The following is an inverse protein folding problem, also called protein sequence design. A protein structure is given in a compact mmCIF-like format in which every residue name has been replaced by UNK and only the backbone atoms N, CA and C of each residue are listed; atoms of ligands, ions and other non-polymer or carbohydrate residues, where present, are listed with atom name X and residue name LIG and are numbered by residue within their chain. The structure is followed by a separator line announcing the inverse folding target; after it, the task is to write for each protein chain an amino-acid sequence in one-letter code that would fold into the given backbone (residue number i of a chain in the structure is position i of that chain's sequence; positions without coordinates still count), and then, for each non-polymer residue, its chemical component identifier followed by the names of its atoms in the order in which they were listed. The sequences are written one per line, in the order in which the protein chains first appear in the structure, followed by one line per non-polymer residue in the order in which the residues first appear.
data_IF_368187037617
#
_entry.id   IF_368187037617
#
_cell.length_a   1.000
_cell.length_b   1.000
_cell.length_c   1.000
_cell.angle_alpha   90.00
_cell.angle_beta   90.00
_cell.angle_gamma   90.00
#
_symmetry.space_group_name_H-M   'P 1'
#
loop_
_entity.id
_entity.type
_entity.pdbx_description
1 polymer ?
#
# COMPACT_ATOMS: atom_id res chain seq x y z
N UNK A 1 6.11 12.58 16.51
CA UNK A 1 6.19 13.42 15.11
C UNK A 1 5.20 13.62 14.74
N UNK A 2 4.39 14.45 14.27
CA UNK A 2 2.96 14.29 13.61
C UNK A 2 3.17 13.97 12.35
N UNK A 3 2.43 13.16 11.58
CA UNK A 3 3.10 12.50 10.39
C UNK A 3 1.76 12.63 10.19
N UNK A 4 1.49 13.14 8.73
CA UNK A 4 0.40 13.29 7.61
C UNK A 4 0.06 11.29 7.33
N UNK A 5 -1.12 10.96 7.74
CA UNK A 5 -1.28 9.90 7.01
C UNK A 5 -1.89 9.77 5.30
N UNK A 6 -1.75 10.50 5.08
CA UNK A 6 -2.08 10.71 3.60
C UNK A 6 -1.15 11.57 2.50
N UNK A 7 -0.11 11.58 2.86
CA UNK A 7 0.84 11.92 2.59
C UNK A 7 1.82 11.12 1.56
N UNK A 8 2.26 11.42 0.00
CA UNK A 8 2.40 10.25 -0.70
C UNK A 8 3.89 9.94 -0.43
N UNK A 9 4.21 8.78 -1.17
CA UNK A 9 5.44 8.28 -0.51
C UNK A 9 6.70 9.41 -1.57
N UNK A 10 6.11 9.79 -2.17
CA UNK A 10 7.44 10.65 -3.23
C UNK A 10 7.47 11.60 -1.84
N UNK A 11 6.70 12.72 -1.66
CA UNK A 11 6.27 13.61 -0.95
C UNK A 11 7.18 13.50 0.12
N UNK A 12 6.77 12.39 0.91
CA UNK A 12 7.72 12.08 2.44
C UNK A 12 9.27 11.67 1.64
N UNK A 13 9.28 10.75 1.07
CA UNK A 13 11.23 10.87 0.27
C UNK A 13 11.67 12.40 0.18
N UNK A 14 11.13 12.84 -0.72
CA UNK A 14 11.30 14.28 -0.99
C UNK A 14 11.84 15.22 0.19
N UNK A 15 10.55 15.15 0.98
CA UNK A 15 10.89 16.10 2.30
C UNK A 15 12.36 15.85 3.13
N UNK A 16 11.77 14.68 3.42
CA UNK A 16 13.54 13.94 4.41
C UNK A 16 14.54 13.84 3.33
N UNK A 17 14.59 14.08 2.35
CA UNK A 17 16.33 14.37 1.79
C UNK A 17 16.51 16.21 1.45
N UNK A 18 15.33 16.41 1.37
CA UNK A 18 15.60 18.00 1.40
C UNK A 18 16.19 18.38 2.32
N UNK A 19 16.19 18.24 3.87
CA UNK A 19 17.11 18.44 4.55
C UNK A 19 18.50 18.78 4.56
N UNK A 20 18.78 18.01 3.54
CA UNK A 20 20.21 17.55 3.11
C UNK A 20 20.57 18.12 1.98
N UNK A 21 19.48 18.95 1.20
CA UNK A 21 19.59 19.90 0.34
C UNK A 21 20.91 20.39 -0.11
N UNK A 22 21.46 20.80 0.91
CA UNK A 22 22.87 21.70 0.39
C UNK A 22 23.91 20.68 0.38
N UNK A 23 23.94 19.90 1.12
CA UNK A 23 25.07 18.66 1.13
C UNK A 23 24.43 17.71 -0.14
N UNK A 24 23.46 17.83 -0.50
CA UNK A 24 23.02 16.08 -1.28
C UNK A 24 22.08 16.10 -2.15
N UNK A 25 21.98 16.12 -3.47
CA UNK A 25 20.63 15.70 -4.43
C UNK A 25 19.52 14.86 -4.00
N UNK A 26 18.14 15.42 -4.05
CA UNK A 26 17.01 14.25 -3.74
C UNK A 26 17.04 13.35 -4.86
N UNK A 27 17.94 12.88 -5.43
CA UNK A 27 17.62 11.98 -6.62
C UNK A 27 16.91 10.73 -6.33
N UNK A 28 16.34 10.59 -7.35
CA UNK A 28 15.26 8.65 -7.35
C UNK A 28 14.43 9.32 -6.86
N UNK A 29 13.78 10.34 -6.59
CA UNK A 29 12.48 11.11 -6.39
C UNK A 29 11.40 11.69 -7.50
N UNK A 30 12.14 12.78 -7.82
CA UNK A 30 12.00 13.41 -9.43
C UNK A 30 12.88 12.78 -10.38
N UNK A 31 12.53 13.09 -11.64
CA UNK A 31 12.58 12.74 -12.61
C UNK A 31 13.23 13.81 -13.72
N UNK A 32 13.83 13.93 -14.69
CA UNK A 32 15.09 14.98 -15.33
C UNK A 32 13.74 15.65 -15.90
N UNK A 33 12.52 15.56 -16.21
CA UNK A 33 11.72 16.46 -16.79
C UNK A 33 10.86 16.98 -16.18
N UNK A 34 11.00 16.84 -14.80
CA UNK A 34 10.70 17.37 -13.62
C UNK A 34 9.29 17.08 -13.26
N UNK A 35 8.45 15.45 -12.95
CA UNK A 35 8.13 14.45 -12.68
C UNK A 35 8.58 13.77 -11.75
N UNK A 36 7.41 13.11 -11.12
CA UNK A 36 6.91 12.12 -9.99
C UNK A 36 7.85 10.75 -10.69
N UNK A 37 8.61 9.92 -10.09
CA UNK A 37 9.34 8.44 -10.31
C UNK A 37 7.71 7.80 -9.69
N UNK A 38 7.67 6.80 -10.37
CA UNK A 38 6.06 6.25 -10.09
C UNK A 38 6.97 4.84 -8.99
N UNK A 39 8.05 4.60 -9.03
CA UNK A 39 8.79 3.69 -7.99
C UNK A 39 10.29 4.50 -7.50
N UNK A 40 10.09 5.45 -6.34
CA UNK A 40 10.88 6.21 -5.70
C UNK A 40 11.42 5.39 -4.85
N UNK A 41 12.94 6.69 -4.74
CA UNK A 41 13.60 5.86 -3.63
C UNK A 41 14.42 6.92 -3.12
N UNK A 42 15.18 6.70 -1.89
CA UNK A 42 16.09 7.51 -0.93
C UNK A 42 17.86 7.38 -1.56
N UNK A 43 18.21 8.56 -2.09
CA UNK A 43 19.70 8.34 -2.09
C UNK A 43 20.61 7.78 -0.84
N UNK A 44 21.35 7.25 -1.71
CA UNK A 44 22.55 6.55 -0.39
C UNK A 44 23.29 7.15 0.57
N UNK A 45 23.29 8.14 -0.16
CA UNK A 45 24.35 9.13 0.88
C UNK A 45 23.17 10.24 2.13
N UNK A 46 22.06 9.64 1.90
CA UNK A 46 20.88 10.24 3.04
C UNK A 46 19.93 8.74 3.28
N UNK A 47 20.37 7.16 2.72
CA UNK A 47 19.48 6.50 3.40
C UNK A 47 19.58 6.35 5.12
N UNK A 48 20.85 6.52 5.76
CA UNK A 48 20.35 6.77 6.93
C UNK A 48 19.64 7.54 7.99
N UNK A 49 19.11 8.37 6.98
CA UNK A 49 17.94 9.87 7.87
C UNK A 49 16.58 8.65 7.62
N UNK A 50 16.29 7.65 7.35
CA UNK A 50 15.29 6.75 7.57
C UNK A 50 15.48 5.72 8.47
N UNK A 51 16.72 5.53 9.14
CA UNK A 51 16.95 4.77 9.95
C UNK A 51 15.86 5.26 11.33
N UNK A 52 15.79 6.09 11.41
CA UNK A 52 14.77 7.04 12.48
C UNK A 52 13.20 6.66 12.83
N UNK A 53 12.80 6.19 11.63
CA UNK A 53 11.73 5.63 11.68
C UNK A 53 11.84 3.73 11.86
N UNK A 54 11.24 3.35 12.58
CA UNK A 54 10.83 2.21 12.59
C UNK A 54 10.15 1.69 11.56
N UNK A 55 10.16 0.22 10.97
CA UNK A 55 10.03 -0.33 9.67
C UNK A 55 8.41 -0.38 9.34
N UNK A 56 8.15 -0.48 10.30
CA UNK A 56 6.36 -0.48 10.27
C UNK A 56 6.16 0.74 9.35
N UNK A 57 6.43 1.75 10.13
CA UNK A 57 5.89 2.97 9.59
C UNK A 57 6.48 3.66 8.15
N UNK A 58 7.96 2.59 7.74
CA UNK A 58 7.99 2.94 6.52
C UNK A 58 7.35 1.79 5.54
N UNK A 59 6.66 0.88 6.03
CA UNK A 59 6.16 0.22 5.22
C UNK A 59 4.56 0.49 4.57
N UNK A 60 3.91 0.95 5.99
CA UNK A 60 2.78 1.93 5.93
C UNK A 60 2.65 2.97 5.10
N UNK A 61 3.60 3.65 5.06
CA UNK A 61 4.02 4.73 4.13
C UNK A 61 4.52 4.55 2.73
N UNK A 62 4.94 3.24 2.58
CA UNK A 62 5.03 2.84 1.11
C UNK A 62 3.99 2.42 0.61
N UNK A 63 2.65 2.25 1.14
CA UNK A 63 1.55 1.13 0.64
C UNK A 63 0.32 2.71 1.12
N UNK A 64 1.20 3.60 0.91
CA UNK A 64 -0.46 4.58 1.21
C UNK A 64 -0.98 4.47 -0.64
N UNK A 65 -2.59 4.28 -0.62
CA UNK A 65 -3.32 3.91 -1.53
C UNK A 65 -2.84 2.98 -2.65
N UNK A 66 -2.52 2.39 -2.01
CA UNK A 66 -2.37 0.61 -2.76
C UNK A 66 -3.27 0.09 -2.03
N UNK A 67 -4.33 -0.46 -2.85
CA UNK A 67 -5.21 -1.87 -2.80
C UNK A 67 -4.79 -2.69 -2.07
N UNK A 68 -5.67 -3.02 -0.77
CA UNK A 68 -5.26 -4.28 -0.05
C UNK A 68 -5.63 -5.53 -1.00
N UNK A 69 -4.47 -6.92 -1.23
CA UNK A 69 -4.46 -7.67 -2.02
C UNK A 69 -4.10 -7.67 -3.39
N UNK A 70 -3.70 -6.71 -3.79
CA UNK A 70 -2.81 -6.80 -4.84
C UNK A 70 -1.08 -6.67 -4.93
N UNK A 71 -0.94 -6.60 -3.56
CA UNK A 71 0.60 -7.04 -3.45
C UNK A 71 1.24 -7.54 -1.69
N UNK A 72 1.64 -8.25 -2.26
CA UNK A 72 2.31 -9.39 -0.87
C UNK A 72 1.47 -9.17 0.44
N UNK A 73 0.05 -9.07 0.46
CA UNK A 73 -0.93 -9.02 1.53
C UNK A 73 -1.88 -9.75 1.91
N UNK A 74 -1.96 -10.60 0.82
CA UNK A 74 -2.71 -12.11 1.28
C UNK A 74 -2.34 -12.81 2.40
N UNK A 75 -3.82 -13.51 2.62
CA UNK A 75 -3.55 -14.42 4.04
C UNK A 75 -2.28 -15.37 3.90
N UNK A 76 -2.68 -15.74 2.07
CA UNK A 76 -1.04 -17.09 2.28
C UNK A 76 -0.08 -16.42 1.63
N UNK A 77 0.18 -15.32 1.68
CA UNK A 77 1.33 -14.20 0.94
C UNK A 77 2.72 -14.53 1.71
N UNK A 78 4.03 -14.75 1.16
CA UNK A 78 4.98 -14.84 2.02
C UNK A 78 5.22 -13.65 2.71
N UNK A 79 5.76 -13.65 3.96
CA UNK A 79 5.99 -12.20 4.88
C UNK A 79 7.14 -11.49 4.61
N UNK A 80 8.25 -12.41 3.62
CA UNK A 80 9.32 -11.26 3.48
C UNK A 80 8.59 -10.90 1.89
N UNK A 81 8.33 -11.44 1.47
CA UNK A 81 7.67 -10.72 0.09
C UNK A 81 6.98 -9.28 0.30
N UNK A 82 6.40 -9.04 1.79
CA UNK A 82 5.60 -7.88 2.16
C UNK A 82 7.04 -6.81 2.22
N UNK A 83 7.53 -7.07 3.34
CA UNK A 83 8.60 -6.07 3.56
C UNK A 83 9.70 -5.66 2.42
N UNK A 84 10.22 -6.74 1.09
CA UNK A 84 11.29 -6.99 -0.12
C UNK A 84 11.83 -5.87 -0.40
N UNK A 85 10.80 -4.71 -0.33
CA UNK A 85 11.11 -3.34 -1.27
C UNK A 85 11.37 -2.12 -0.11
N UNK A 86 11.39 -2.25 1.45
CA UNK A 86 12.10 -1.55 2.28
C UNK A 86 13.62 -1.08 2.08
N UNK A 87 14.26 -2.22 1.49
CA UNK A 87 15.74 -1.64 1.13
C UNK A 87 15.71 -1.15 0.41
N UNK A 88 15.09 -1.14 -0.98
CA UNK A 88 15.73 -0.68 -2.27
C UNK A 88 14.63 0.66 -2.31
N UNK A 89 13.84 0.98 -1.34
CA UNK A 89 13.21 2.04 -1.33
C UNK A 89 13.93 3.00 -0.52
N UNK A 90 14.28 2.43 0.68
CA UNK A 90 14.65 3.20 1.52
C UNK A 90 16.27 3.16 2.32
N UNK A 91 17.07 2.17 2.05
CA UNK A 91 17.58 1.42 3.01
C UNK A 91 19.09 1.20 1.52
N UNK A 92 18.93 0.61 0.47
CA UNK A 92 20.12 -0.06 -0.35
C UNK A 92 21.01 1.43 -0.87
N UNK A 93 20.25 2.51 -0.52
CA UNK A 93 20.92 4.03 -1.48
C UNK A 93 21.23 4.13 -3.08
N UNK A 94 20.96 3.00 -4.05
CA UNK A 94 21.16 3.22 -5.28
C UNK A 94 19.63 2.10 -6.07
N UNK A 95 19.23 2.61 -7.24
CA UNK A 95 18.35 1.49 -8.19
C UNK A 95 18.71 0.58 -7.58
N UNK A 96 18.19 -0.80 -7.23
CA UNK A 96 18.25 -2.26 -7.73
C UNK A 96 17.49 -1.77 -8.77
N UNK A 97 17.84 -2.59 -9.99
CA UNK A 97 17.89 -3.14 -11.27
C UNK A 97 17.03 -3.42 -11.60
N UNK A 98 15.79 -4.50 -10.41
CA UNK A 98 14.59 -4.91 -10.29
C UNK A 98 13.39 -3.17 -10.05
N UNK A 99 13.77 -2.48 -9.23
CA UNK A 99 12.81 -1.64 -9.02
C UNK A 99 12.58 -0.60 -10.03
N UNK A 100 13.61 -0.27 -10.83
CA UNK A 100 13.67 0.58 -12.09
C UNK A 100 12.14 0.35 -12.80
N UNK A 101 11.49 1.49 -12.97
CA UNK A 101 10.32 2.02 -13.39
C UNK A 101 10.45 3.21 -14.40
N UNK A 102 10.21 3.89 -15.37
CA UNK A 102 10.85 4.68 -16.20
C UNK A 102 9.39 5.43 -16.16
N UNK A 103 8.00 4.61 -15.53
CA UNK A 103 6.66 5.23 -15.44
C UNK A 103 7.21 6.65 -14.39
N UNK A 104 6.38 7.49 -15.24
CA UNK A 104 6.46 8.72 -14.44
C UNK A 104 5.09 9.43 -14.34
N UNK A 105 4.87 10.26 -13.33
CA UNK A 105 3.73 10.42 -12.41
C UNK A 105 3.57 12.34 -12.62
N UNK A 106 2.51 12.49 -13.12
CA UNK A 106 2.54 14.39 -13.00
C UNK A 106 2.13 14.86 -11.21
N UNK A 107 3.03 16.04 -10.89
CA UNK A 107 2.91 16.23 -10.04
C UNK A 107 1.69 17.18 -10.00
N UNK A 108 0.43 17.00 -9.01
CA UNK A 108 -0.31 17.60 -8.85
C UNK A 108 -0.74 18.22 -7.40
N UNK A 109 -1.63 19.40 -7.11
CA UNK A 109 -1.84 19.43 -5.96
C UNK A 109 -2.90 20.60 -5.70
N UNK A 110 -2.97 20.60 -4.19
CA UNK A 110 -4.33 21.76 -4.12
C UNK A 110 -3.92 22.60 -3.36
N UNK A 111 -3.58 24.48 -3.31
CA UNK A 111 -3.00 25.61 -2.98
C UNK A 111 -3.40 25.55 -1.00
N UNK A 112 -5.05 25.05 -1.16
CA UNK A 112 -5.36 25.17 0.04
C UNK A 112 -5.24 24.25 1.06
N UNK A 113 -5.19 23.39 0.28
CA UNK A 113 -4.71 22.00 1.31
C UNK A 113 -2.98 22.13 1.52
N UNK A 114 -2.57 22.44 0.62
CA UNK A 114 -1.21 23.21 1.38
C UNK A 114 -1.45 24.12 2.67
N UNK A 115 -1.58 24.98 2.37
CA UNK A 115 -1.87 25.92 3.30
C UNK A 115 -2.13 25.26 4.25
N UNK A 116 -2.98 25.09 4.59
CA UNK A 116 -3.66 24.08 5.72
C UNK A 116 -2.97 22.73 6.40
N UNK A 117 -2.00 22.13 5.72
CA UNK A 117 -1.18 21.21 5.49
C UNK A 117 0.13 22.02 6.97
N UNK A 118 0.30 23.38 6.24
CA UNK A 118 1.54 24.24 6.93
C UNK A 118 1.10 24.81 8.49
N UNK A 119 0.20 25.05 8.10
CA UNK A 119 -0.79 25.34 9.76
C UNK A 119 -0.58 24.13 10.48
N UNK A 120 -1.56 23.54 10.47
CA UNK A 120 -1.52 21.66 10.62
C UNK A 120 -0.39 21.22 11.42
N UNK A 121 0.89 21.09 10.27
CA UNK A 121 1.70 20.24 10.56
C UNK A 121 3.43 20.69 10.53
N UNK A 122 3.47 21.85 10.11
CA UNK A 122 4.31 23.09 10.13
C UNK A 122 5.43 22.53 9.02
N UNK A 123 4.49 22.21 7.39
CA UNK A 123 5.35 21.99 6.18
C UNK A 123 4.18 21.74 5.16
N UNK A 124 4.25 22.12 4.18
CA UNK A 124 3.54 21.56 3.11
C UNK A 124 3.74 20.27 2.53
N UNK A 125 2.93 19.46 1.85
CA UNK A 125 3.31 18.13 1.30
C UNK A 125 1.74 17.76 0.14
N UNK A 126 2.39 16.46 0.01
CA UNK A 126 1.84 15.92 -1.66
C UNK A 126 0.90 15.32 -1.12
N UNK A 127 -0.38 14.85 -1.26
CA UNK A 127 -1.11 13.90 -0.67
C UNK A 127 -1.44 12.83 -1.87
N UNK A 128 -1.59 11.72 -1.75
CA UNK A 128 -1.55 10.42 -2.65
C UNK A 128 -3.02 10.56 -3.38
N UNK A 129 -3.84 10.86 -2.92
CA UNK A 129 -5.35 11.08 -3.60
C UNK A 129 -4.59 11.76 -5.22
N UNK A 130 -3.81 12.73 -4.66
CA UNK A 130 -3.60 13.99 -6.19
C UNK A 130 -2.83 13.01 -6.92
N UNK A 131 -1.88 11.94 -6.82
CA UNK A 131 -1.75 11.17 -8.15
C UNK A 131 -2.59 10.70 -9.54
N UNK A 132 -4.17 10.53 -8.70
CA UNK A 132 -5.08 10.10 -9.64
C UNK A 132 -6.04 11.10 -9.62
N UNK A 133 -6.08 11.61 -9.54
CA UNK A 133 -7.23 12.66 -8.82
C UNK A 133 -6.78 13.80 -9.78
N UNK A 134 -8.34 14.91 -10.44
CA UNK A 134 -8.35 16.12 -11.07
C UNK A 134 -8.95 16.74 -10.52
N UNK A 135 -9.48 16.48 -9.35
CA UNK A 135 -10.47 17.45 -8.01
C UNK A 135 -9.66 17.38 -7.22
N UNK A 136 -9.72 18.14 -5.89
CA UNK A 136 -9.09 18.31 -3.98
C UNK A 136 -10.46 17.29 -4.09
N UNK A 137 -10.83 16.81 -2.96
CA UNK A 137 -11.38 15.87 -2.00
C UNK A 137 -12.31 16.67 -1.07
N UNK A 138 -10.91 17.37 -0.06
CA UNK A 138 -11.23 18.72 0.59
C UNK A 138 -12.01 19.62 0.51
N UNK A 139 -11.59 20.42 -0.71
CA UNK A 139 -12.33 21.87 -1.50
C UNK A 139 -12.81 22.08 -2.56
N UNK A 140 -12.78 20.76 -3.35
CA UNK A 140 -13.70 20.17 -4.25
C UNK A 140 -13.40 21.30 -5.44
N UNK A 141 -12.19 21.62 -5.57
CA UNK A 141 -11.61 22.48 -6.81
C UNK A 141 -10.35 21.67 -7.57
N UNK A 142 -10.71 22.14 -8.96
CA UNK A 142 -10.02 21.47 -9.31
C UNK A 142 -7.94 21.61 -9.30
N UNK A 143 -7.15 20.43 -9.25
CA UNK A 143 -5.91 20.69 -8.88
C UNK A 143 -5.03 21.49 -9.88
N UNK A 144 -3.97 21.91 -9.43
CA UNK A 144 -2.78 22.53 -10.33
C UNK A 144 -2.03 21.40 -10.35
N UNK A 145 -1.47 21.49 -11.44
CA UNK A 145 -0.80 20.77 -12.46
C UNK A 145 1.11 21.56 -12.68
N UNK A 146 2.03 20.89 -12.22
CA UNK A 146 3.36 21.27 -12.18
C UNK A 146 3.51 20.73 -14.01
N UNK A 147 3.65 21.83 -14.73
CA UNK A 147 4.49 21.55 -16.28
C UNK A 147 5.75 20.92 -16.03
N UNK A 148 5.46 20.50 -17.09
CA UNK A 148 7.30 19.53 -17.59
C UNK A 148 8.35 20.92 -16.94
N UNK A 149 9.51 20.55 -17.04
CA UNK A 149 10.26 21.53 -17.08
C UNK A 149 11.85 20.82 -16.15
N UNK A 150 13.38 21.32 -16.77
CA UNK A 150 13.87 20.53 -15.95
C UNK A 150 13.78 20.20 -14.86
N UNK A 151 14.99 19.13 -14.33
CA UNK A 151 15.03 18.41 -12.53
C UNK A 151 15.11 19.37 -11.80
N UNK A 152 15.82 20.24 -12.14
CA UNK A 152 16.48 21.57 -11.34
C UNK A 152 15.28 22.60 -10.80
N UNK A 153 14.53 22.77 -12.15
CA UNK A 153 13.55 24.19 -12.11
C UNK A 153 12.11 23.04 -11.41
N UNK A 154 12.26 21.98 -11.27
CA UNK A 154 11.25 21.48 -11.26
C UNK A 154 11.10 21.10 -9.36
N UNK A 155 12.62 21.14 -9.16
CA UNK A 155 12.84 21.46 -7.54
C UNK A 155 12.27 22.62 -7.05
N UNK A 156 12.57 23.50 -7.74
CA UNK A 156 12.38 25.00 -7.37
C UNK A 156 10.65 25.24 -7.10
N UNK A 157 9.80 24.44 -8.37
CA UNK A 157 8.36 24.99 -8.35
C UNK A 157 7.85 24.16 -7.13
N UNK A 158 8.79 22.73 -6.87
CA UNK A 158 8.39 21.93 -5.85
C UNK A 158 8.06 22.12 -4.27
N UNK A 159 9.69 23.02 -4.22
CA UNK A 159 10.01 23.86 -3.15
C UNK A 159 8.57 25.22 -2.60
N UNK A 160 8.68 25.48 -4.08
CA UNK A 160 7.34 27.11 -3.72
C UNK A 160 6.07 26.41 -3.49
N UNK A 161 5.85 25.04 -4.16
CA UNK A 161 4.42 24.53 -3.49
C UNK A 161 4.71 24.18 -1.96
N UNK A 162 5.94 23.20 -1.65
CA UNK A 162 5.98 23.19 -0.29
C UNK A 162 5.63 24.14 1.13
N UNK A 163 6.55 25.27 0.54
CA UNK A 163 5.99 26.71 0.83
C UNK A 163 4.73 27.29 1.15
N UNK A 164 3.98 26.71 0.66
CA UNK A 164 2.36 27.59 0.39
C UNK A 164 2.63 28.30 -0.61
N UNK A 165 3.38 28.80 -2.00
CA UNK A 165 3.31 29.50 -3.02
C UNK A 165 2.74 28.86 -3.94
N UNK A 166 1.97 29.80 -4.70
CA UNK A 166 1.95 28.94 -6.27
C UNK A 166 2.96 29.34 -7.39
N UNK A 167 3.73 28.60 -7.62
CA UNK A 167 4.81 28.47 -9.18
C UNK A 167 3.92 28.45 -10.23
N UNK A 168 4.53 30.03 -11.19
CA UNK A 168 4.76 30.08 -11.98
C UNK A 168 3.96 29.05 -13.02
N UNK A 169 4.82 28.22 -12.79
CA UNK A 169 4.44 26.65 -14.10
C UNK A 169 3.47 25.96 -13.42
N UNK A 170 2.63 26.62 -12.61
CA UNK A 170 1.93 25.88 -12.15
C UNK A 170 0.05 25.68 -12.70
N UNK A 171 -0.44 25.06 -13.36
CA UNK A 171 -1.69 25.32 -14.64
C UNK A 171 -2.67 24.05 -13.52
N UNK A 172 -3.86 24.84 -13.60
CA UNK A 172 -5.11 24.22 -12.94
C UNK A 172 -5.37 23.27 -14.08
N UNK A 173 -5.77 22.60 -13.95
CA UNK A 173 -6.43 21.18 -14.56
C UNK A 173 -8.15 21.53 -14.52
N UNK A 174 -7.83 21.78 -16.47
CA UNK A 174 -9.27 22.17 -16.65
C UNK A 174 -9.69 21.18 -17.15
N UNK A 175 -11.24 20.53 -16.88
CA UNK A 175 -12.17 19.50 -16.62
C UNK A 175 -12.94 19.77 -18.08
N UNK A 176 -12.55 19.06 -19.20
CA UNK A 176 -12.91 19.51 -20.64
C UNK A 176 -14.32 18.23 -20.30
N UNK A 177 -15.11 19.07 -20.38
CA UNK A 177 -16.78 18.20 -20.53
C UNK A 177 -16.78 16.73 -20.33
N UNK A 178 -17.73 16.06 -19.38
CA UNK A 178 -17.60 15.12 -18.65
C UNK A 178 -17.90 14.26 -19.76
N UNK A 179 -17.22 13.31 -20.08
CA UNK A 179 -17.77 11.74 -20.05
C UNK A 179 -18.10 11.11 -18.71
N UNK A 180 -19.42 10.94 -18.51
CA UNK A 180 -19.77 10.32 -17.29
C UNK A 180 -18.79 9.27 -16.90
N UNK A 181 -18.04 9.40 -16.27
CA UNK A 181 -17.58 8.68 -15.04
C UNK A 181 -18.47 8.13 -13.83
N UNK A 182 -18.74 7.14 -13.63
CA UNK A 182 -19.99 7.31 -12.61
C UNK A 182 -19.24 7.58 -11.45
N UNK A 183 -19.67 8.51 -10.32
CA UNK A 183 -19.53 8.59 -8.95
C UNK A 183 -18.60 7.90 -8.47
N UNK A 184 -17.17 8.66 -7.92
CA UNK A 184 -16.86 8.25 -7.10
C UNK A 184 -18.12 8.25 -5.85
N UNK A 185 -18.80 7.28 -5.96
CA UNK A 185 -19.27 7.03 -4.70
C UNK A 185 -18.68 6.41 -3.23
N UNK A 186 -19.67 7.44 -2.50
CA UNK A 186 -19.04 7.33 -1.26
C UNK A 186 -18.34 5.82 -0.76
N UNK A 187 -17.15 5.47 -0.72
CA UNK A 187 -16.11 5.55 0.84
C UNK A 187 -15.64 6.39 1.37
N UNK A 188 -15.99 6.76 1.97
CA UNK A 188 -15.45 7.30 3.44
C UNK A 188 -13.95 7.36 3.50
N UNK A 189 -13.47 8.12 3.89
CA UNK A 189 -12.21 8.07 4.87
C UNK A 189 -12.31 7.35 6.18
N UNK A 190 -12.56 6.19 5.59
CA UNK A 190 -11.94 4.85 6.52
C UNK A 190 -10.57 4.44 5.66
N UNK A 191 -9.50 5.36 6.66
CA UNK A 191 -8.18 4.36 6.56
C UNK A 191 -8.38 3.56 6.47
N UNK A 192 -8.13 2.35 5.57
CA UNK A 192 -8.07 0.54 6.10
C UNK A 192 -7.78 0.65 7.65
N UNK A 193 -9.03 -0.13 8.16
CA UNK A 193 -8.25 -0.87 9.33
C UNK A 193 -7.31 -1.37 8.91
N UNK A 194 -6.51 -0.76 9.93
CA UNK A 194 -5.02 -2.09 10.17
C UNK A 194 -5.38 -3.25 10.38
N UNK A 195 -5.71 -4.26 9.43
CA UNK A 195 -5.24 -5.59 9.68
C UNK A 195 -4.16 -5.84 9.60
N UNK A 196 -3.14 -5.85 10.59
CA UNK A 196 -2.27 -6.90 10.18
C UNK A 196 -2.14 -8.39 10.82
N UNK A 197 -2.83 -8.86 9.48
CA UNK A 197 -3.58 -10.08 9.41
C UNK A 197 -3.05 -10.58 9.56
N UNK A 198 -3.04 -11.74 10.59
CA UNK A 198 -2.28 -12.95 10.64
C UNK A 198 -2.03 -13.66 9.16
N UNK A 199 -1.03 -14.26 8.73
CA UNK A 199 -0.36 -14.61 7.58
C UNK A 199 -0.44 -15.90 7.85
N UNK A 200 -0.74 -17.06 6.85
CA UNK A 200 -1.05 -18.58 7.04
C UNK A 200 -0.21 -19.13 6.02
N UNK A 201 0.72 -19.88 6.44
CA UNK A 201 1.70 -20.91 5.53
C UNK A 201 0.79 -21.62 4.65
N UNK A 202 1.35 -21.99 3.64
CA UNK A 202 0.68 -22.73 2.58
C UNK A 202 -0.27 -23.99 3.44
N UNK A 203 0.47 -24.95 4.02
CA UNK A 203 0.11 -25.89 4.42
C UNK A 203 -1.18 -25.55 5.39
N UNK A 204 -1.42 -24.57 5.91
CA UNK A 204 -2.78 -24.00 6.52
C UNK A 204 -3.81 -23.98 5.75
N UNK A 205 -3.66 -24.18 4.25
CA UNK A 205 -5.10 -24.46 3.13
C UNK A 205 -5.59 -25.45 3.66
N UNK A 206 -4.57 -26.78 3.55
CA UNK A 206 -4.86 -27.76 3.67
C UNK A 206 -5.75 -27.87 5.20
N UNK A 207 -5.70 -27.47 6.17
CA UNK A 207 -6.20 -27.43 7.57
C UNK A 207 -7.70 -26.95 7.60
N UNK A 208 -7.65 -25.62 6.61
CA UNK A 208 -8.75 -24.62 6.48
C UNK A 208 -9.86 -25.86 5.26
N UNK A 209 -9.37 -26.28 4.46
CA UNK A 209 -9.78 -27.20 3.45
C UNK A 209 -10.60 -28.39 4.32
N UNK A 210 -10.03 -29.15 5.33
CA UNK A 210 -10.77 -29.80 6.13
C UNK A 210 -11.68 -29.34 6.92
N UNK A 211 -11.35 -28.01 7.75
CA UNK A 211 -12.79 -27.62 8.41
C UNK A 211 -14.10 -27.16 7.26
N UNK A 212 -13.77 -26.75 6.08
CA UNK A 212 -14.58 -26.13 5.66
C UNK A 212 -16.02 -27.43 5.59
N UNK A 213 -14.80 -28.38 5.05
CA UNK A 213 -15.81 -29.63 4.17
C UNK A 213 -16.56 -30.48 5.54
N UNK A 214 -15.71 -30.17 7.09
CA UNK A 214 -16.37 -30.92 7.94
C UNK A 214 -17.70 -30.26 8.60
N UNK A 215 -17.85 -28.58 8.48
CA UNK A 215 -18.47 -27.55 8.40
C UNK A 215 -19.54 -27.03 7.25
N UNK A 216 -19.32 -28.00 5.93
CA UNK A 216 -20.08 -27.22 4.99
C UNK A 216 -21.35 -27.35 5.15
N UNK A 217 -22.26 -27.56 5.93
CA UNK A 217 -23.81 -27.88 5.93
C UNK A 217 -24.14 -26.56 7.05
N UNK A 218 -23.12 -26.05 7.44
CA UNK A 218 -23.22 -25.01 8.54
C UNK A 218 -22.55 -23.87 8.18
N UNK A 219 -22.14 -23.81 7.09
CA UNK A 219 -21.15 -22.79 6.73
C UNK A 219 -22.03 -21.55 6.18
N UNK A 220 -22.65 -20.28 6.06
CA UNK A 220 -22.81 -19.24 5.36
C UNK A 220 -22.78 -19.23 3.91
N UNK A 221 -24.47 -19.37 2.98
CA UNK A 221 -24.19 -19.05 2.08
C UNK A 221 -24.43 -17.42 1.44
N UNK A 222 -23.83 -17.04 0.76
CA UNK A 222 -23.46 -15.79 0.67
C UNK A 222 -23.64 -14.94 -0.91
N UNK A 223 -24.65 -15.09 -1.07
CA UNK A 223 -25.05 -13.52 -2.35
C UNK A 223 -24.55 -14.04 -3.88
N UNK A 224 -24.77 -15.54 -4.34
CA UNK A 224 -24.38 -16.40 -5.23
C UNK A 224 -22.75 -16.43 -5.36
N UNK A 225 -21.77 -16.41 -4.41
CA UNK A 225 -20.72 -16.20 -4.48
C UNK A 225 -20.08 -17.63 -3.91
N UNK A 226 -20.98 -18.46 -2.85
CA UNK A 226 -20.53 -18.99 -2.25
C UNK A 226 -22.11 -19.86 -1.94
N UNK A 227 -21.87 -20.78 -2.21
CA UNK A 227 -23.34 -21.72 -2.07
C UNK A 227 -22.37 -23.05 -1.62
N UNK A 228 -23.25 -24.27 -1.16
CA UNK A 228 -22.45 -25.50 -0.82
C UNK A 228 -21.81 -26.26 -1.57
N UNK A 229 -22.29 -25.68 -3.19
CA UNK A 229 -21.33 -26.49 -3.66
C UNK A 229 -19.91 -25.78 -4.57
N UNK A 230 -19.79 -24.67 -3.85
CA UNK A 230 -18.82 -23.60 -4.30
C UNK A 230 -17.99 -23.74 -2.79
N UNK A 231 -18.74 -24.07 -1.86
CA UNK A 231 -17.73 -24.65 -0.06
C UNK A 231 -16.85 -26.18 -0.72
N UNK A 232 -17.85 -26.71 -1.21
CA UNK A 232 -17.41 -28.24 -1.38
C UNK A 232 -15.93 -27.91 -2.55
N UNK A 233 -16.24 -27.75 -3.34
CA UNK A 233 -14.86 -27.58 -4.31
C UNK A 233 -14.11 -26.64 -3.87
N UNK A 234 -14.10 -25.30 -2.97
CA UNK A 234 -13.04 -25.26 -2.33
C UNK A 234 -12.15 -25.89 -1.26
N UNK A 235 -13.08 -26.39 -0.43
CA UNK A 235 -12.30 -27.31 0.30
C UNK A 235 -11.55 -28.58 -0.36
N UNK A 236 -12.07 -29.04 -1.28
CA UNK A 236 -11.08 -30.12 -2.35
C UNK A 236 -10.13 -29.16 -2.92
N UNK A 237 -10.24 -28.68 -3.34
CA UNK A 237 -9.34 -27.95 -4.03
C UNK A 237 -8.14 -27.53 -2.98
N UNK A 238 -8.28 -26.81 -1.66
CA UNK A 238 -7.48 -27.12 -0.63
C UNK A 238 -6.58 -28.40 -0.51
N UNK A 239 -7.39 -29.41 -0.33
CA UNK A 239 -7.16 -30.45 0.52
C UNK A 239 -6.30 -31.60 -1.04
N UNK A 240 -6.91 -31.91 -2.10
CA UNK A 240 -6.49 -32.84 -3.25
C UNK A 240 -5.37 -32.24 -4.12
N UNK A 241 -4.45 -30.86 -4.32
CA UNK A 241 -3.83 -30.58 -4.89
C UNK A 241 -2.58 -29.90 -4.12
N UNK A 242 -1.61 -30.36 -4.95
CA UNK A 242 -0.49 -29.54 -4.27
C UNK A 242 0.03 -28.22 -4.32
N UNK A 243 0.59 -27.86 -3.59
CA UNK A 243 0.53 -26.20 -2.98
C UNK A 243 1.15 -25.04 -4.08
N UNK A 244 1.56 -26.08 -5.38
CA UNK A 244 2.21 -24.94 -6.39
C UNK A 244 0.66 -25.11 -7.76
N UNK A 245 -0.06 -25.89 -7.44
CA UNK A 245 -0.71 -26.00 -8.37
C UNK A 245 -1.84 -25.17 -8.16
N UNK A 246 -2.23 -24.47 -10.10
CA UNK A 246 -3.27 -23.40 -10.03
C UNK A 246 -4.66 -23.49 -9.65
N UNK A 247 -4.96 -24.80 -8.75
CA UNK A 247 -6.51 -25.27 -8.47
C UNK A 247 -6.20 -24.46 -7.02
N UNK A 248 -4.87 -25.14 -6.40
CA UNK A 248 -4.80 -24.70 -5.05
C UNK A 248 -4.68 -22.92 -5.00
N UNK A 249 -3.86 -22.79 -5.50
CA UNK A 249 -3.55 -21.21 -5.25
C UNK A 249 -4.41 -20.27 -5.97
N UNK A 250 -5.97 -20.46 -6.89
CA UNK A 250 -6.87 -19.97 -6.84
C UNK A 250 -7.96 -19.97 -5.44
N UNK A 251 -7.66 -21.51 -4.96
CA UNK A 251 -8.41 -21.91 -3.59
C UNK A 251 -8.17 -20.79 -2.51
N UNK A 252 -6.55 -20.41 -2.45
CA UNK A 252 -6.33 -19.56 -0.90
C UNK A 252 -6.79 -18.76 -1.37
N UNK A 253 -6.91 -17.74 -2.69
CA UNK A 253 -7.74 -16.49 -3.21
C UNK A 253 -8.96 -16.82 -2.33
N UNK A 254 -9.62 -17.60 -3.13
CA UNK A 254 -10.99 -17.63 -2.26
C UNK A 254 -10.85 -17.60 -1.17
N UNK A 255 -10.24 -18.23 -0.38
CA UNK A 255 -10.08 -18.07 1.24
C UNK A 255 -9.86 -16.68 1.55
N UNK A 256 -8.87 -16.10 1.26
CA UNK A 256 -8.78 -14.62 1.44
C UNK A 256 -9.93 -13.81 1.24
N UNK A 257 -10.58 -13.83 -0.09
CA UNK A 257 -11.92 -12.94 0.09
C UNK A 257 -13.33 -13.97 0.70
N UNK A 258 -13.03 -14.95 1.51
CA UNK A 258 -13.97 -15.33 2.09
C UNK A 258 -13.91 -15.38 3.83
N UNK A 259 -12.45 -15.23 3.88
CA UNK A 259 -12.03 -15.27 5.59
C UNK A 259 -12.48 -14.45 6.73
N UNK A 260 -13.30 -13.20 6.25
CA UNK A 260 -14.01 -12.54 6.90
C UNK A 260 -15.49 -12.95 7.20
N UNK A 261 -16.07 -13.78 6.27
CA UNK A 261 -17.26 -14.64 6.34
C UNK A 261 -17.49 -16.00 7.07
N UNK A 262 -15.93 -16.87 6.95
CA UNK A 262 -15.56 -17.77 7.58
C UNK A 262 -15.55 -17.47 9.27
N UNK A 263 -14.77 -16.25 9.57
CA UNK A 263 -14.81 -15.82 11.00
C UNK A 263 -15.98 -15.34 11.59
N UNK A 264 -16.80 -15.46 10.83
CA UNK A 264 -18.28 -15.34 11.62
C UNK A 264 -19.05 -16.74 11.74
N UNK A 265 -18.64 -17.97 11.62
CA UNK A 265 -18.46 -19.28 12.01
C UNK A 265 -18.27 -19.81 13.40
N UNK A 266 -18.75 -19.99 14.30
CA UNK A 266 -18.35 -20.04 15.67
C UNK A 266 -17.64 -21.64 15.67
N UNK A 267 -18.06 -22.37 15.41
CA UNK A 267 -17.29 -24.20 14.33
C UNK A 267 -16.32 -24.00 13.88
N UNK A 268 -16.47 -23.03 12.79
CA UNK A 268 -14.89 -22.94 12.26
C UNK A 268 -14.09 -22.16 12.83
N UNK A 269 -14.19 -21.35 13.94
CA UNK A 269 -13.08 -20.58 14.40
C UNK A 269 -12.43 -21.32 15.53
N UNK A 270 -13.69 -21.93 16.08
CA UNK A 270 -13.30 -22.61 17.65
C UNK A 270 -12.02 -24.32 16.76
N UNK A 271 -12.46 -24.57 15.60
CA UNK A 271 -11.64 -25.49 15.06
C UNK A 271 -10.67 -25.32 14.31
N UNK A 272 -10.49 -24.22 14.18
CA UNK A 272 -9.09 -23.60 13.35
C UNK A 272 -8.03 -23.01 14.53
N UNK A 273 -8.78 -22.63 15.40
CA UNK A 273 -7.81 -22.53 16.45
C UNK A 273 -7.49 -23.88 17.74
N UNK A 274 -8.29 -25.10 17.71
CA UNK A 274 -7.68 -26.10 17.95
C UNK A 274 -6.88 -26.70 16.62
N UNK A 275 -6.55 -26.28 15.53
CA UNK A 275 -5.52 -26.67 14.65
C UNK A 275 -4.25 -26.34 14.56
N UNK A 276 -4.51 -24.83 14.65
CA UNK A 276 -2.97 -24.03 14.27
C UNK A 276 -2.57 -23.32 15.39
N UNK A 277 -1.30 -22.87 15.02
CA UNK A 277 -0.68 -22.01 16.20
C UNK A 277 -0.30 -20.69 15.83
N UNK A 278 -0.22 -19.69 16.31
CA UNK A 278 0.19 -18.32 16.32
C UNK A 278 1.82 -18.09 16.46
N UNK A 279 2.59 -17.98 15.61
CA UNK A 279 3.83 -17.58 15.99
C UNK A 279 4.35 -16.07 15.25
N UNK A 280 5.00 -15.60 16.49
CA UNK A 280 5.72 -14.70 16.29
C UNK A 280 7.03 -14.20 15.34
N UNK A 281 6.89 -14.06 14.05
CA UNK A 281 7.96 -14.05 12.93
C UNK A 281 8.45 -12.78 12.68
N UNK A 282 9.81 -12.04 12.65
CA UNK A 282 10.71 -11.17 12.20
C UNK A 282 10.84 -10.98 11.01
N UNK A 283 10.56 -10.16 10.62
CA UNK A 283 10.36 -10.24 9.35
C UNK A 283 11.01 -9.27 8.10
N UNK A 284 11.46 -8.09 8.97
CA UNK A 284 11.85 -6.73 8.23
C UNK A 284 13.40 -6.68 8.18
N UNK A 285 13.80 -6.22 7.00
CA UNK A 285 15.24 -5.83 7.44
C UNK A 285 16.57 -5.95 8.44
N UNK A 286 16.16 -4.62 8.98
CA UNK A 286 16.19 -4.12 10.17
C UNK A 286 15.72 -5.10 11.83
N UNK A 287 15.19 -6.15 11.30
CA UNK A 287 14.58 -7.10 12.44
C UNK A 287 13.93 -6.28 13.30
N UNK A 288 13.06 -4.94 13.32
CA UNK A 288 12.40 -4.56 13.73
C UNK A 288 10.77 -4.75 14.18
N UNK A 289 10.18 -5.37 13.14
CA UNK A 289 8.93 -5.71 12.56
C UNK A 289 8.55 -7.08 12.54
N UNK A 290 7.68 -7.26 12.93
CA UNK A 290 7.06 -9.03 13.33
C UNK A 290 5.36 -8.91 12.57
N UNK A 291 5.33 -9.55 12.18
CA UNK A 291 4.45 -10.36 11.60
C UNK A 291 3.83 -11.76 12.70
N UNK A 292 2.75 -11.74 12.54
CA UNK A 292 2.00 -13.14 13.35
C UNK A 292 1.53 -14.09 12.39
N UNK A 293 2.13 -15.69 12.68
CA UNK A 293 1.62 -16.13 11.11
C UNK A 293 1.56 -17.43 11.73
N UNK A 294 0.34 -18.00 11.41
CA UNK A 294 -0.62 -19.26 11.23
C UNK A 294 -0.25 -20.28 10.82
N UNK A 295 0.29 -21.14 11.46
CA UNK A 295 0.84 -22.65 11.48
C UNK A 295 0.14 -23.85 11.90
N UNK A 296 0.12 -24.71 10.78
CA UNK A 296 -0.56 -26.23 11.72
C UNK A 296 0.04 -26.47 13.25
N UNK A 297 -0.83 -27.21 14.09
CA UNK A 297 -0.50 -27.58 15.31
C UNK A 297 0.26 -29.73 14.79
N UNK A 298 1.39 -29.78 15.30
CA UNK A 298 1.72 -30.75 15.27
C UNK A 298 1.34 -31.93 16.50
#
# INVERSE_FOLDING_TARGET
MNIPLDESLQSFLLRQQLVFADVFDPKGVVSGDGQWFSKPYAHHEVSYVFHRFDDLFLLETSDIGKKIGRMGHGLFDTPSAYCHNLPSIFLSGERSITYKSDKKIRIKFCQKCITQAIIDFGFGYFKHDWIQARRCHEHNTPLYRLQLTSYNNALINIKQVMNGELPRNAVEIVDSYQRNNPTFAEHSISRPEFIFPIRAMKCVGEVIGVIILNNIRKLPSFDGLFDIKAWLLLGEDLLLWGKDNLRFMKATLAVENAIVLLSKCDDFNYELQQAVEYVKVIISPRKQFSEIIMVPKF
#
